data_IF_571519926006
#
_entry.id   IF_571519926006
#
_cell.length_a   1.000
_cell.length_b   1.000
_cell.length_c   1.000
_cell.angle_alpha   90.00
_cell.angle_beta   90.00
_cell.angle_gamma   90.00
#
_symmetry.space_group_name_H-M   'P 1'
#
loop_
_entity.id
_entity.type
_entity.pdbx_description
1 polymer ?
#
# COMPACT_ATOMS: atom_id res chain seq x y z
N UNK A 1 -13.15 38.69 -19.29
CA UNK A 1 -13.08 37.13 -20.00
C UNK A 1 -13.64 36.76 -18.46
N UNK A 2 -13.98 36.06 -18.79
CA UNK A 2 -15.49 35.47 -17.90
C UNK A 2 -14.70 33.84 -17.11
N UNK A 3 -14.00 33.70 -16.34
CA UNK A 3 -13.41 32.34 -15.55
C UNK A 3 -14.97 32.41 -15.17
N UNK A 4 -15.62 31.21 -15.63
CA UNK A 4 -16.87 30.20 -15.59
C UNK A 4 -15.89 29.49 -14.61
N UNK A 5 -16.59 28.97 -13.60
CA UNK A 5 -15.57 27.34 -13.01
C UNK A 5 -16.28 26.56 -13.79
N UNK A 6 -14.75 25.42 -14.04
CA UNK A 6 -14.86 24.74 -14.58
C UNK A 6 -15.98 23.43 -14.38
N UNK A 7 -17.00 22.96 -14.62
CA UNK A 7 -17.78 22.03 -13.32
C UNK A 7 -17.13 20.37 -13.70
N UNK A 8 -16.15 20.30 -12.82
CA UNK A 8 -15.63 19.09 -12.81
C UNK A 8 -16.14 17.65 -12.12
N UNK A 9 -17.58 17.59 -11.84
CA UNK A 9 -18.45 16.93 -11.46
C UNK A 9 -18.59 15.83 -12.57
N UNK A 10 -18.73 16.49 -13.68
CA UNK A 10 -18.96 15.12 -15.13
C UNK A 10 -17.95 14.47 -14.98
N UNK A 11 -16.72 14.59 -15.07
CA UNK A 11 -15.84 13.78 -15.13
C UNK A 11 -15.03 12.26 -14.09
N UNK A 12 -15.76 12.42 -13.21
CA UNK A 12 -15.88 11.55 -11.78
C UNK A 12 -16.37 10.29 -12.41
N UNK A 13 -17.49 10.41 -12.81
CA UNK A 13 -18.43 9.24 -13.29
C UNK A 13 -18.66 8.37 -14.55
N UNK A 14 -17.35 8.82 -15.73
CA UNK A 14 -17.73 8.18 -16.74
C UNK A 14 -16.43 6.92 -16.52
N UNK A 15 -16.52 5.46 -16.11
CA UNK A 15 -15.85 4.48 -16.58
C UNK A 15 -15.58 3.67 -14.95
N UNK A 16 -16.20 2.84 -14.94
CA UNK A 16 -15.57 1.44 -13.27
C UNK A 16 -14.52 1.01 -14.45
N UNK A 17 -13.16 1.67 -14.81
CA UNK A 17 -12.25 0.96 -14.54
C UNK A 17 -11.19 1.72 -13.77
N UNK A 18 -11.46 0.66 -12.41
CA UNK A 18 -10.46 1.08 -11.58
C UNK A 18 -9.12 1.73 -12.15
N UNK A 19 -9.01 3.23 -11.83
CA UNK A 19 -7.84 3.28 -12.52
C UNK A 19 -6.89 3.84 -11.27
N UNK A 20 -5.58 3.86 -10.60
CA UNK A 20 -4.87 4.47 -10.67
C UNK A 20 -4.88 5.74 -10.61
N UNK A 21 -4.82 6.66 -9.04
CA UNK A 21 -5.02 8.26 -9.08
C UNK A 21 -3.26 8.53 -10.10
N UNK A 22 -2.98 9.64 -10.07
CA UNK A 22 -1.35 9.69 -10.39
C UNK A 22 -1.35 10.80 -11.90
N UNK A 23 -2.08 10.26 -12.87
CA UNK A 23 -2.11 11.02 -14.56
C UNK A 23 -2.12 12.20 -14.96
N UNK A 24 -1.30 13.19 -14.10
CA UNK A 24 -1.08 14.15 -14.28
C UNK A 24 -1.27 14.32 -15.68
N UNK A 25 -0.50 14.15 -16.53
CA UNK A 25 -0.06 14.58 -18.18
C UNK A 25 -1.24 13.53 -18.82
N UNK A 26 -2.02 12.68 -18.80
CA UNK A 26 -2.70 12.40 -19.23
C UNK A 26 -4.49 13.56 -18.78
N UNK A 27 -4.58 13.83 -18.50
CA UNK A 27 -5.44 14.87 -17.80
C UNK A 27 -5.29 15.99 -18.08
N UNK A 28 -4.23 16.47 -18.45
CA UNK A 28 -3.79 17.81 -18.68
C UNK A 28 -4.16 18.21 -19.91
N UNK A 29 -3.86 16.38 -20.83
CA UNK A 29 -3.72 16.12 -21.91
C UNK A 29 -5.21 16.87 -22.32
N UNK A 30 -6.66 15.93 -21.75
CA UNK A 30 -7.68 15.95 -22.08
C UNK A 30 -8.76 17.32 -21.82
N UNK A 31 -7.64 17.62 -20.81
CA UNK A 31 -8.55 19.26 -20.45
C UNK A 31 -7.38 20.92 -20.98
N UNK A 32 -6.91 20.34 -22.16
CA UNK A 32 -5.94 21.22 -22.59
C UNK A 32 -5.50 22.14 -22.05
N UNK A 33 -4.83 21.23 -20.59
CA UNK A 33 -4.32 22.64 -19.60
C UNK A 33 -2.51 22.01 -19.77
N UNK A 34 -1.69 22.99 -18.82
CA UNK A 34 -0.38 22.30 -18.59
C UNK A 34 -0.38 21.60 -17.40
N UNK A 35 0.70 20.65 -17.34
CA UNK A 35 0.62 19.38 -16.41
C UNK A 35 0.69 20.82 -14.84
N UNK A 36 1.40 21.66 -15.29
CA UNK A 36 1.55 22.70 -13.53
C UNK A 36 -0.08 23.49 -13.45
N UNK A 37 -1.10 23.41 -13.97
CA UNK A 37 -1.70 23.52 -13.71
C UNK A 37 -3.21 23.17 -12.87
N UNK A 38 -2.53 21.74 -12.77
CA UNK A 38 -3.23 20.61 -12.22
C UNK A 38 -2.78 20.88 -10.36
N UNK A 39 -3.59 20.56 -9.60
CA UNK A 39 -3.25 19.76 -8.53
C UNK A 39 -4.16 18.90 -8.25
N UNK A 40 -2.96 17.46 -8.05
CA UNK A 40 -3.44 16.15 -8.62
C UNK A 40 -3.27 16.09 -6.66
N UNK A 41 -4.53 15.42 -6.37
CA UNK A 41 -4.83 14.98 -5.36
C UNK A 41 -5.55 13.74 -5.25
N UNK A 42 -4.95 12.80 -6.33
CA UNK A 42 -5.10 12.07 -6.67
C UNK A 42 -4.58 10.75 -6.56
N UNK A 43 -3.06 10.46 -5.87
CA UNK A 43 -2.31 9.79 -5.56
C UNK A 43 -1.80 10.44 -4.06
N UNK A 44 -1.54 9.52 -3.24
CA UNK A 44 -0.67 9.95 -1.86
C UNK A 44 0.53 9.91 -1.83
N UNK A 45 1.85 10.82 -2.88
CA UNK A 45 2.83 11.52 -3.07
C UNK A 45 3.05 11.99 -1.64
N UNK A 46 4.88 11.77 -1.11
CA UNK A 46 5.49 12.68 -0.14
C UNK A 46 5.56 14.07 -0.94
N UNK A 47 5.10 15.39 -0.62
CA UNK A 47 5.18 16.78 -0.94
C UNK A 47 6.80 17.36 -0.86
N UNK A 48 8.01 16.56 -0.11
CA UNK A 48 9.30 16.84 -0.66
C UNK A 48 9.92 16.74 -1.61
N UNK A 49 11.35 17.24 -2.08
CA UNK A 49 11.97 16.54 -2.62
C UNK A 49 13.24 15.35 -2.09
N UNK A 50 13.40 14.46 -2.55
CA UNK A 50 14.35 13.15 -2.07
C UNK A 50 15.25 13.75 -1.21
N UNK A 51 15.92 13.41 -0.30
CA UNK A 51 17.13 13.57 0.79
C UNK A 51 18.15 13.65 -0.15
N UNK A 52 18.98 14.19 0.10
CA UNK A 52 20.61 14.87 -0.71
C UNK A 52 20.94 13.37 -1.04
N UNK A 53 21.36 12.89 0.22
CA UNK A 53 22.31 11.19 0.42
C UNK A 53 21.58 10.72 -0.69
N UNK A 54 20.04 10.45 -0.51
CA UNK A 54 19.63 9.55 -1.80
C UNK A 54 20.35 9.65 -3.39
N UNK A 55 20.54 11.39 -4.06
CA UNK A 55 20.70 12.15 -5.00
C UNK A 55 22.23 11.45 -5.12
N UNK A 56 22.97 12.12 -4.04
CA UNK A 56 24.08 11.48 -4.14
C UNK A 56 24.71 9.67 -4.29
N UNK A 57 23.94 9.35 -3.73
CA UNK A 57 24.06 7.58 -3.78
C UNK A 57 23.89 7.44 -5.15
N UNK A 58 22.53 7.74 -5.64
CA UNK A 58 22.15 7.51 -7.48
C UNK A 58 23.54 7.83 -7.91
N UNK A 59 24.04 8.73 -7.76
CA UNK A 59 25.13 9.36 -8.40
C UNK A 59 26.38 9.16 -8.47
N UNK A 60 26.50 8.65 -7.55
CA UNK A 60 27.68 7.81 -7.22
C UNK A 60 27.65 6.15 -8.10
N UNK A 61 26.46 5.69 -7.75
CA UNK A 61 26.03 4.14 -8.68
C UNK A 61 26.18 4.66 -10.40
N UNK A 62 25.76 5.76 -10.87
CA UNK A 62 25.99 5.74 -12.33
C UNK A 62 27.09 6.23 -12.30
N UNK A 63 28.42 7.00 -11.87
CA UNK A 63 29.46 7.12 -11.69
C UNK A 63 30.32 5.77 -11.85
N UNK A 64 29.75 5.01 -10.92
CA UNK A 64 30.63 3.90 -10.61
C UNK A 64 30.17 3.00 -12.02
N UNK A 65 29.61 3.03 -12.65
CA UNK A 65 28.90 2.09 -13.99
C UNK A 65 27.90 0.70 -13.15
N UNK A 66 27.54 1.27 -12.17
CA UNK A 66 26.48 -0.25 -11.66
C UNK A 66 25.71 -0.83 -12.18
N UNK A 67 24.99 -0.20 -12.95
CA UNK A 67 24.54 -0.76 -14.39
C UNK A 67 24.95 -2.01 -15.11
N UNK A 68 25.95 -2.05 -15.08
CA UNK A 68 26.71 -2.80 -16.17
C UNK A 68 26.80 -4.10 -16.12
N UNK A 69 26.39 -4.46 -14.35
CA UNK A 69 26.68 -5.76 -13.54
C UNK A 69 25.21 -6.08 -13.59
N UNK A 70 24.77 -7.55 -13.42
CA UNK A 70 23.21 -7.75 -13.27
C UNK A 70 23.65 -7.85 -11.05
N UNK A 71 21.81 -7.27 -11.16
CA UNK A 71 22.08 -7.26 -9.15
C UNK A 71 22.37 -8.54 -8.39
N UNK A 72 22.79 -8.29 -7.87
CA UNK A 72 22.74 -9.58 -6.83
C UNK A 72 21.45 -9.92 -6.72
N UNK A 73 21.62 -11.92 -6.79
CA UNK A 73 20.38 -12.67 -7.38
C UNK A 73 19.56 -12.39 -5.63
N UNK A 74 20.25 -12.51 -4.66
CA UNK A 74 19.57 -12.91 -3.22
C UNK A 74 19.47 -11.35 -3.14
N UNK A 75 19.75 -10.28 -3.13
CA UNK A 75 19.97 -9.45 -2.37
C UNK A 75 20.01 -9.51 -0.66
N UNK A 76 21.22 -10.07 -0.33
CA UNK A 76 21.53 -10.42 0.72
C UNK A 76 21.68 -9.34 1.30
N UNK A 77 22.67 -8.04 0.68
CA UNK A 77 22.81 -6.92 1.16
C UNK A 77 21.53 -5.80 1.58
N UNK A 78 20.86 -5.98 1.06
CA UNK A 78 19.45 -5.02 0.94
C UNK A 78 18.27 -5.99 1.94
N UNK A 79 18.19 -6.76 2.10
CA UNK A 79 17.72 -8.31 2.71
C UNK A 79 18.61 -7.53 4.65
N UNK A 80 20.00 -7.71 4.90
CA UNK A 80 20.43 -7.39 5.69
C UNK A 80 20.27 -5.81 6.16
N UNK A 81 20.30 -5.19 5.71
CA UNK A 81 19.93 -3.63 6.11
C UNK A 81 18.62 -3.41 6.43
N UNK A 82 17.29 -3.89 6.05
CA UNK A 82 16.26 -3.62 6.05
C UNK A 82 15.81 -5.16 7.34
N UNK A 83 16.21 -5.89 7.30
CA UNK A 83 16.35 -6.85 8.89
C UNK A 83 16.60 -6.23 9.85
N UNK A 84 18.11 -5.11 9.94
CA UNK A 84 18.19 -4.56 10.76
C UNK A 84 17.13 -3.59 11.27
N UNK A 85 17.08 -2.83 10.62
CA UNK A 85 16.39 -1.60 11.15
C UNK A 85 15.31 -2.14 11.07
N UNK A 86 14.28 -2.98 10.88
CA UNK A 86 13.23 -3.61 11.50
C UNK A 86 13.15 -4.30 12.25
N UNK A 87 14.49 -4.86 12.94
CA UNK A 87 14.75 -6.07 13.90
C UNK A 87 14.51 -7.63 13.70
N UNK A 88 14.53 -7.92 12.27
CA UNK A 88 13.44 -9.22 11.90
C UNK A 88 14.75 -9.94 11.64
N UNK A 89 14.75 -11.05 10.70
CA UNK A 89 15.41 -11.94 10.51
C UNK A 89 15.54 -11.64 8.86
N UNK A 90 16.76 -11.31 8.01
CA UNK A 90 16.27 -11.07 6.92
C UNK A 90 15.95 -12.50 5.85
N UNK A 91 15.92 -13.81 6.51
CA UNK A 91 15.50 -14.37 5.75
C UNK A 91 14.19 -14.46 5.50
N UNK A 92 13.17 -13.82 6.02
CA UNK A 92 11.64 -13.38 5.90
C UNK A 92 11.47 -12.34 5.40
N UNK A 93 12.70 -11.53 4.79
CA UNK A 93 12.45 -10.48 3.44
C UNK A 93 12.50 -10.68 2.27
N UNK A 94 11.35 -10.54 1.78
CA UNK A 94 11.42 -10.76 0.10
C UNK A 94 11.46 -9.40 -0.06
N UNK A 95 12.45 -8.83 -0.95
CA UNK A 95 12.44 -7.16 -1.83
C UNK A 95 11.69 -7.57 -2.88
N UNK A 96 10.86 -6.29 -3.14
CA UNK A 96 10.33 -6.49 -4.81
C UNK A 96 10.09 -4.57 -5.70
N UNK A 97 9.82 -5.09 -6.68
CA UNK A 97 10.12 -3.72 -7.48
C UNK A 97 8.19 -3.00 -7.44
N UNK A 98 8.33 -2.50 -5.95
CA UNK A 98 7.39 -1.67 -5.37
C UNK A 98 6.36 -2.51 -5.09
N UNK A 99 5.18 -1.62 -3.94
CA UNK A 99 4.22 -2.45 -3.63
C UNK A 99 3.61 -3.71 -4.44
N UNK A 100 2.77 -2.97 -6.03
CA UNK A 100 2.15 -3.63 -6.34
C UNK A 100 2.59 -4.71 -7.07
N UNK A 101 3.84 -5.38 -7.10
CA UNK A 101 4.96 -7.04 -7.36
C UNK A 101 4.25 -7.67 -6.27
N UNK A 102 4.78 -7.37 -5.04
CA UNK A 102 4.55 -7.90 -3.66
C UNK A 102 2.75 -8.19 -3.43
N UNK A 103 2.05 -7.33 -3.41
CA UNK A 103 0.41 -7.51 -3.40
C UNK A 103 -0.04 -8.72 -4.63
N UNK A 104 0.92 -8.40 -5.68
CA UNK A 104 0.77 -10.16 -6.62
C UNK A 104 1.15 -11.05 -6.07
N UNK A 105 2.01 -11.41 -5.53
CA UNK A 105 2.26 -12.45 -4.52
C UNK A 105 1.88 -12.82 -3.50
N UNK A 106 1.59 -11.75 -2.55
CA UNK A 106 0.50 -11.98 -1.65
C UNK A 106 -0.83 -12.26 -2.15
N UNK A 107 -1.09 -12.04 -3.06
CA UNK A 107 -2.57 -12.86 -3.78
C UNK A 107 -2.51 -14.31 -4.08
N UNK A 108 -1.26 -14.87 -4.45
CA UNK A 108 -0.83 -15.87 -4.80
C UNK A 108 -1.07 -16.48 -3.46
N UNK A 109 -0.47 -16.12 -2.86
CA UNK A 109 -0.26 -16.74 -1.32
C UNK A 109 -1.85 -17.24 -0.96
N UNK A 110 -2.54 -16.01 -0.81
CA UNK A 110 -4.03 -15.74 -0.02
C UNK A 110 -4.78 -17.05 -0.80
N UNK A 111 -4.77 -17.02 -2.34
CA UNK A 111 -5.13 -18.21 -3.19
C UNK A 111 -5.43 -19.76 -2.55
N UNK A 112 -4.52 -19.94 -2.13
CA UNK A 112 -3.85 -21.05 -1.30
C UNK A 112 -5.03 -21.45 0.36
N UNK A 113 -5.11 -20.13 0.76
CA UNK A 113 -6.16 -20.32 1.90
C UNK A 113 -7.25 -20.79 1.99
N UNK A 114 -8.36 -19.86 1.12
CA UNK A 114 -9.29 -20.23 0.28
C UNK A 114 -10.03 -18.45 0.55
N UNK A 115 -10.68 -18.22 1.36
CA UNK A 115 -11.80 -17.29 0.63
C UNK A 115 -11.45 -15.50 1.24
N UNK A 116 -10.70 -14.79 0.74
CA UNK A 116 -10.29 -13.62 1.11
C UNK A 116 -11.50 -12.35 1.50
N UNK A 117 -11.12 -11.96 2.45
CA UNK A 117 -12.23 -10.79 2.94
C UNK A 117 -11.43 -9.61 2.84
N UNK A 118 -11.71 -8.52 2.17
CA UNK A 118 -11.31 -7.17 1.64
C UNK A 118 -12.55 -6.26 2.62
N UNK A 119 -11.65 -5.32 3.40
CA UNK A 119 -12.40 -4.52 3.80
C UNK A 119 -12.97 -3.49 3.06
N UNK A 120 -13.87 -2.58 2.87
CA UNK A 120 -14.41 -1.92 1.54
C UNK A 120 -14.79 -0.39 2.28
N UNK A 121 -14.37 0.85 1.68
CA UNK A 121 -13.49 0.76 0.58
C UNK A 121 -12.18 0.28 0.62
N UNK A 122 -11.63 0.00 -0.43
CA UNK A 122 -10.10 -0.69 0.19
C UNK A 122 -9.44 -0.50 -1.57
N UNK A 123 -7.48 -0.72 -1.32
CA UNK A 123 -7.17 -0.40 -2.31
C UNK A 123 -7.23 -1.43 -3.66
N UNK A 124 -7.46 -1.05 -4.72
CA UNK A 124 -7.77 -1.51 -6.07
C UNK A 124 -7.15 -2.56 -6.19
N UNK A 125 -5.48 -2.56 -6.05
CA UNK A 125 -5.01 -3.55 -6.49
C UNK A 125 -5.28 -4.79 -6.00
N UNK A 126 -6.06 -4.65 -4.47
CA UNK A 126 -5.91 -6.61 -3.59
C UNK A 126 -7.02 -7.04 -4.60
N UNK A 127 -7.67 -6.22 -5.11
CA UNK A 127 -8.93 -7.04 -5.96
C UNK A 127 -7.98 -7.21 -7.61
N UNK A 128 -7.16 -6.44 -7.76
CA UNK A 128 -6.86 -6.89 -8.99
C UNK A 128 -5.99 -8.67 -8.95
N UNK A 129 -4.78 -8.11 -7.65
CA UNK A 129 -4.22 -9.24 -7.45
C UNK A 129 -4.95 -10.60 -6.83
N UNK A 130 -6.01 -10.81 -6.63
CA UNK A 130 -6.78 -12.10 -6.33
C UNK A 130 -7.24 -12.58 -7.80
N UNK A 131 -7.58 -11.67 -8.32
CA UNK A 131 -8.19 -12.22 -10.11
C UNK A 131 -7.03 -12.56 -10.74
N UNK A 132 -6.30 -12.08 -10.39
CA UNK A 132 -4.93 -12.40 -11.10
C UNK A 132 -4.75 -13.87 -10.92
N UNK A 133 -5.25 -14.24 -9.90
CA UNK A 133 -4.84 -15.71 -8.83
C UNK A 133 -6.32 -16.66 -9.72
N UNK A 134 -7.11 -16.47 -9.86
CA UNK A 134 -8.49 -16.77 -9.79
C UNK A 134 -9.36 -16.88 -8.65
N UNK A 135 -8.52 -16.03 -7.40
CA UNK A 135 -8.88 -16.50 -5.96
C UNK A 135 -10.43 -15.36 -5.84
N UNK A 136 -11.22 -16.48 -4.76
CA UNK A 136 -12.12 -16.08 -4.38
C UNK A 136 -11.93 -14.78 -3.17
N UNK A 137 -12.90 -13.76 -3.32
CA UNK A 137 -13.34 -12.63 -2.27
C UNK A 137 -14.14 -12.32 -1.62
N UNK A 138 -14.31 -11.45 -0.63
CA UNK A 138 -15.56 -10.83 -0.59
C UNK A 138 -15.28 -9.56 0.07
N UNK A 139 -16.01 -8.61 0.10
CA UNK A 139 -16.12 -7.07 0.58
C UNK A 139 -16.47 -7.12 2.13
N UNK A 140 -15.69 -6.52 3.07
CA UNK A 140 -16.44 -6.61 4.31
C UNK A 140 -16.45 -4.67 4.86
N UNK A 141 -17.63 -4.32 4.60
CA UNK A 141 -18.41 -2.72 4.62
C UNK A 141 -17.13 -2.81 6.00
N UNK A 142 -16.32 -1.67 6.24
CA UNK A 142 -16.20 -0.63 7.34
C UNK A 142 -17.30 0.09 7.61
N UNK A 143 -17.13 0.26 8.92
CA UNK A 143 -18.03 1.51 9.44
C UNK A 143 -18.04 2.86 8.73
N UNK A 144 -18.92 3.50 8.61
CA UNK A 144 -19.12 4.59 8.05
C UNK A 144 -19.10 6.05 8.81
N UNK A 145 -19.44 5.83 9.57
CA UNK A 145 -18.64 6.62 11.44
C UNK A 145 -17.67 6.27 11.38
N UNK A 146 -16.33 6.84 11.54
CA UNK A 146 -15.27 7.54 12.19
C UNK A 146 -14.99 8.69 13.81
N UNK A 147 -14.62 7.61 14.21
CA UNK A 147 -13.94 9.01 15.78
C UNK A 147 -13.19 9.67 15.43
N UNK A 148 -12.96 10.54 15.86
CA UNK A 148 -11.75 11.29 15.82
C UNK A 148 -10.19 10.77 16.77
N UNK A 149 -10.94 9.43 17.10
CA UNK A 149 -9.62 8.93 17.83
C UNK A 149 -8.43 8.03 16.83
N UNK A 150 -7.09 8.65 17.41
CA UNK A 150 -6.03 7.60 16.47
C UNK A 150 -5.04 7.23 17.42
N UNK A 151 -4.65 6.03 17.25
CA UNK A 151 -5.81 4.64 16.85
C UNK A 151 -6.73 4.41 16.90
N UNK A 152 -7.56 3.38 16.09
CA UNK A 152 -8.65 2.69 16.28
C UNK A 152 -8.56 1.62 16.53
N UNK A 153 -9.29 1.13 17.12
CA UNK A 153 -9.76 -0.32 17.17
C UNK A 153 -10.20 -0.98 15.78
N UNK A 154 -9.78 -1.97 15.41
CA UNK A 154 -9.91 -2.63 13.61
C UNK A 154 -11.64 -3.20 14.00
N UNK A 155 -12.77 -3.23 12.74
CA UNK A 155 -13.50 -4.10 13.57
C UNK A 155 -13.28 -5.49 12.78
N UNK A 156 -13.62 -6.19 13.40
CA UNK A 156 -13.58 -7.66 13.39
C UNK A 156 -14.83 -7.95 12.03
N UNK A 157 -14.20 -8.78 11.26
CA UNK A 157 -15.49 -9.02 9.84
C UNK A 157 -14.58 -10.89 10.03
N UNK A 158 -15.41 -11.72 10.76
CA UNK A 158 -15.57 -12.74 11.14
C UNK A 158 -15.49 -13.64 10.00
N UNK A 159 -15.77 -13.23 8.82
CA UNK A 159 -15.92 -13.97 6.94
C UNK A 159 -14.62 -13.91 6.66
N UNK A 160 -14.56 -15.46 5.85
CA UNK A 160 -13.56 -15.53 4.93
C UNK A 160 -12.22 -16.08 5.83
N UNK A 161 -10.88 -16.58 5.26
CA UNK A 161 -10.30 -17.40 5.53
C UNK A 161 -8.77 -16.16 5.94
N UNK A 162 -8.60 -15.82 4.84
CA UNK A 162 -7.72 -14.51 4.76
C UNK A 162 -8.02 -13.23 5.04
N UNK A 163 -7.76 -11.86 5.55
CA UNK A 163 -7.67 -10.89 5.85
C UNK A 163 -7.01 -9.79 4.75
N UNK A 164 -7.14 -8.70 4.16
CA UNK A 164 -6.05 -7.75 3.91
C UNK A 164 -6.78 -6.55 5.02
N UNK A 165 -5.47 -6.26 5.38
CA UNK A 165 -5.12 -4.94 6.13
C UNK A 165 -4.80 -4.22 5.11
N UNK A 166 -5.18 -2.78 5.39
CA UNK A 166 -4.20 -1.42 4.99
C UNK A 166 -4.23 -0.74 6.51
N UNK A 167 -2.75 -0.14 6.54
CA UNK A 167 -2.64 0.45 7.92
C UNK A 167 -1.17 1.53 7.82
N UNK A 168 -1.94 2.42 8.15
CA UNK A 168 -3.46 3.26 8.17
C UNK A 168 -4.10 2.69 6.47
N UNK A 169 -5.29 2.97 6.93
CA UNK A 169 -6.52 2.41 5.88
C UNK A 169 -6.34 3.44 4.82
N UNK A 170 -6.02 2.78 3.31
CA UNK A 170 -6.45 3.13 2.07
C UNK A 170 -7.66 3.35 1.57
N UNK A 171 -8.81 3.88 1.45
CA UNK A 171 -8.58 5.37 1.09
C UNK A 171 -9.00 6.09 2.51
N UNK A 172 -9.89 5.92 3.40
CA UNK A 172 -10.14 6.19 4.74
C UNK A 172 -9.09 7.22 5.18
N UNK A 173 -7.57 6.78 5.53
CA UNK A 173 -6.53 7.53 6.06
C UNK A 173 -6.52 7.04 7.88
N UNK A 174 -7.81 5.95 8.34
CA UNK A 174 -7.26 5.48 9.57
C UNK A 174 -6.27 4.47 10.07
N UNK A 175 -5.97 4.74 11.21
CA UNK A 175 -4.85 4.04 11.56
C UNK A 175 -5.11 2.82 12.21
N UNK A 176 -4.90 1.63 12.58
CA UNK A 176 -5.39 0.83 13.19
C UNK A 176 -4.53 0.49 14.59
N UNK A 177 -5.51 0.23 15.92
CA UNK A 177 -4.55 -0.23 17.10
C UNK A 177 -3.56 -1.30 16.64
N UNK A 178 -2.52 -1.61 16.75
CA UNK A 178 -1.88 -2.78 17.15
C UNK A 178 -2.43 -4.28 17.62
N UNK A 179 -2.95 -3.51 19.14
CA UNK A 179 -3.50 -4.75 19.97
C UNK A 179 -5.02 -5.20 19.37
N UNK A 180 -5.60 -4.51 18.75
CA UNK A 180 -6.66 -4.88 17.81
C UNK A 180 -6.36 -5.43 16.85
N UNK A 181 -5.44 -5.20 15.81
CA UNK A 181 -5.18 -5.95 14.82
C UNK A 181 -4.30 -7.51 15.59
N UNK A 182 -3.93 -7.95 16.20
CA UNK A 182 -3.36 -8.95 16.89
C UNK A 182 -4.21 -9.98 17.10
N UNK A 183 -5.72 -9.47 17.57
CA UNK A 183 -6.96 -10.03 17.81
C UNK A 183 -7.41 -10.49 16.25
N UNK A 184 -7.21 -10.14 15.39
CA UNK A 184 -7.04 -10.10 14.01
C UNK A 184 -6.51 -11.42 13.42
N UNK A 185 -5.36 -11.12 13.74
CA UNK A 185 -4.36 -12.18 13.72
C UNK A 185 -4.48 -13.33 14.44
N UNK A 186 -5.08 -13.43 15.64
CA UNK A 186 -5.64 -15.09 15.71
C UNK A 186 -6.28 -16.07 15.04
N UNK A 187 -7.54 -15.17 14.20
CA UNK A 187 -8.64 -15.43 13.72
C UNK A 187 -8.67 -16.16 12.27
N UNK A 188 -7.37 -15.80 11.72
CA UNK A 188 -7.64 -15.71 10.23
C UNK A 188 -6.40 -16.89 9.61
N UNK A 189 -6.23 -17.76 9.11
CA UNK A 189 -5.89 -18.25 8.27
C UNK A 189 -4.29 -17.77 7.88
N UNK A 190 -4.49 -16.59 7.31
CA UNK A 190 -3.62 -15.36 6.70
C UNK A 190 -4.06 -14.12 6.73
N UNK A 191 -2.96 -13.48 7.17
CA UNK A 191 -2.86 -12.27 7.80
C UNK A 191 -2.17 -11.38 5.91
N UNK A 192 -2.93 -10.83 5.31
CA UNK A 192 -2.01 -9.58 4.81
C UNK A 192 -1.97 -8.08 4.94
N UNK A 193 -0.93 -7.82 5.59
CA UNK A 193 -0.95 -6.31 5.84
C UNK A 193 0.19 -5.23 5.26
N UNK A 194 -0.75 -4.34 4.49
CA UNK A 194 -0.13 -3.26 3.95
C UNK A 194 0.27 -1.93 4.65
N UNK A 195 1.67 -1.68 5.00
CA UNK A 195 1.73 -0.81 5.84
C UNK A 195 3.05 0.05 5.18
N UNK A 196 2.77 0.63 3.70
CA UNK A 196 2.91 1.49 3.00
C UNK A 196 3.08 3.07 3.65
N UNK A 197 2.02 3.47 4.05
CA UNK A 197 1.72 4.44 4.33
C UNK A 197 2.19 4.76 6.17
N UNK A 198 2.71 3.82 6.87
CA UNK A 198 2.83 3.84 8.04
C UNK A 198 4.09 5.03 8.70
N UNK A 199 4.80 4.58 8.29
CA UNK A 199 6.18 5.10 8.31
C UNK A 199 6.26 7.19 8.17
N UNK A 200 4.90 7.04 7.30
CA UNK A 200 4.44 8.54 7.26
C UNK A 200 3.74 9.02 8.05
N UNK A 201 2.88 8.27 9.01
CA UNK A 201 2.04 8.64 10.18
C UNK A 201 2.29 9.07 11.14
N UNK A 202 2.26 10.02 11.85
CA UNK A 202 3.13 10.59 13.35
C UNK A 202 2.44 9.29 13.96
N UNK A 203 3.52 8.55 14.76
CA UNK A 203 3.79 7.75 15.75
C UNK A 203 3.19 6.40 15.22
N UNK A 204 3.23 6.04 13.66
CA UNK A 204 2.46 5.14 13.09
C UNK A 204 3.46 3.76 13.31
N UNK A 205 4.50 4.01 13.27
CA UNK A 205 5.58 2.52 13.63
C UNK A 205 4.78 1.91 14.80
N UNK A 206 4.39 2.55 15.72
CA UNK A 206 4.45 1.71 16.99
C UNK A 206 3.47 0.49 16.74
N UNK A 207 2.11 1.02 15.32
CA UNK A 207 1.27 0.04 15.05
C UNK A 207 1.40 -1.00 14.28
N UNK A 208 2.81 -1.16 13.84
CA UNK A 208 3.11 -2.08 13.12
C UNK A 208 3.37 -3.55 13.28
N UNK A 209 2.57 -4.15 12.58
CA UNK A 209 2.79 -5.81 12.43
C UNK A 209 3.77 -6.95 12.75
N UNK A 210 4.94 -5.86 12.33
CA UNK A 210 6.11 -6.47 11.95
C UNK A 210 6.74 -7.00 12.67
N UNK A 211 6.57 -6.88 13.99
CA UNK A 211 7.37 -7.62 15.37
C UNK A 211 6.50 -8.68 16.02
N UNK A 212 5.09 -8.82 15.44
CA UNK A 212 4.29 -9.87 15.29
C UNK A 212 4.58 -11.13 14.69
N UNK A 213 5.18 -11.07 13.71
CA UNK A 213 5.99 -12.10 12.38
C UNK A 213 6.85 -12.63 13.44
N UNK A 214 7.16 -12.62 14.45
CA UNK A 214 7.76 -13.43 15.85
C UNK A 214 7.15 -14.13 16.46
N UNK A 215 5.84 -14.06 16.67
CA UNK A 215 4.63 -14.63 17.21
C UNK A 215 4.06 -15.82 16.58
N UNK A 216 3.99 -15.22 15.48
CA UNK A 216 2.55 -15.99 14.71
C UNK A 216 3.48 -16.06 12.82
N UNK A 217 3.21 -17.39 12.63
CA UNK A 217 3.13 -18.02 10.97
C UNK A 217 2.62 -17.44 10.53
N UNK A 218 1.41 -17.20 10.37
CA UNK A 218 -0.22 -16.10 9.42
C UNK A 218 0.20 -15.01 8.97
#
# INVERSE_FOLDING_TARGET
MNNEPHDYSTLAMQGSNLKHGGNVYETAKKLNLLPSEIIDASASLVPFDPPQILIDSLNAGIKNLGFRYYPERNLNDLKEIIGKFHGINPGNILPGNGASELITWAGYEASKFGISCIPSPSFVDYERSLNCWNSNFIHCELPKNWNDIFPQSFPLHPKGDVIWITNPHNPTGQLWEKNSLEEVVKKYKLVICDEAFLSITPNGEKESLIPLTKKYDN
#
